data_IF_841934588533
#
_entry.id   IF_841934588533
#
_cell.length_a   1.000
_cell.length_b   1.000
_cell.length_c   1.000
_cell.angle_alpha   90.00
_cell.angle_beta   90.00
_cell.angle_gamma   90.00
#
_symmetry.space_group_name_H-M   'P 1'
#
loop_
_entity.id
_entity.type
_entity.pdbx_description
1 polymer ?
#
# COMPACT_ATOMS: atom_id res chain seq x y z
N UNK A 1 -32.60 -11.91 -10.37
CA UNK A 1 -33.43 -10.77 -9.39
C UNK A 1 -32.06 -9.83 -8.59
N UNK A 2 -32.47 -8.61 -9.19
CA UNK A 2 -31.93 -7.84 -8.43
C UNK A 2 -32.41 -7.54 -7.00
N UNK A 3 -31.25 -7.46 -6.46
CA UNK A 3 -31.23 -7.47 -4.80
C UNK A 3 -31.56 -5.79 -4.25
N UNK A 4 -30.11 -5.17 -4.73
CA UNK A 4 -29.64 -3.80 -4.44
C UNK A 4 -28.74 -3.61 -5.45
N UNK A 5 -28.96 -1.95 -6.03
CA UNK A 5 -27.79 -1.14 -6.82
C UNK A 5 -27.86 -0.07 -5.69
N UNK A 6 -26.67 0.73 -5.72
CA UNK A 6 -26.08 1.43 -5.41
C UNK A 6 -24.94 2.33 -6.17
N UNK A 7 -24.90 3.63 -5.98
CA UNK A 7 -23.70 4.37 -6.75
C UNK A 7 -22.26 4.01 -5.77
N UNK A 8 -21.16 3.67 -6.61
CA UNK A 8 -19.38 3.55 -5.55
C UNK A 8 -18.31 4.36 -7.16
N UNK A 9 -17.52 3.43 -6.32
CA UNK A 9 -16.16 4.00 -7.18
C UNK A 9 -15.56 2.89 -6.92
N UNK A 10 -15.32 1.95 -8.26
CA UNK A 10 -14.15 0.82 -7.79
C UNK A 10 -13.19 1.60 -7.89
N UNK A 11 -12.29 1.13 -7.32
CA UNK A 11 -10.80 1.81 -6.44
C UNK A 11 -9.40 0.41 -7.12
N UNK A 12 -8.58 1.41 -8.02
CA UNK A 12 -7.62 0.77 -8.37
C UNK A 12 -6.44 1.43 -8.43
N UNK A 13 -5.14 0.80 -8.39
CA UNK A 13 -3.92 1.68 -8.18
C UNK A 13 -3.76 2.92 -8.67
N UNK A 14 -3.72 4.11 -7.81
CA UNK A 14 -4.04 5.68 -8.34
C UNK A 14 -5.19 6.37 -9.16
N UNK A 15 -6.04 5.00 -9.40
CA UNK A 15 -7.57 5.44 -9.68
C UNK A 15 -8.87 5.15 -9.37
N UNK A 16 -9.60 5.97 -9.16
CA UNK A 16 -10.71 5.84 -8.67
C UNK A 16 -12.27 5.79 -9.91
N UNK A 17 -12.37 4.69 -10.29
CA UNK A 17 -13.61 4.80 -11.66
C UNK A 17 -15.10 4.57 -11.01
N UNK A 18 -15.49 6.67 -11.04
CA UNK A 18 -17.22 5.91 -10.70
C UNK A 18 -17.54 5.36 -11.69
N UNK A 19 -18.64 4.47 -10.61
CA UNK A 19 -19.96 3.32 -11.58
C UNK A 19 -21.08 3.31 -10.51
N UNK A 20 -22.10 2.37 -10.86
CA UNK A 20 -23.07 1.96 -10.07
C UNK A 20 -22.66 0.22 -9.98
N UNK A 21 -22.75 -0.22 -8.67
CA UNK A 21 -22.47 -1.36 -8.24
C UNK A 21 -24.03 -2.38 -7.61
N UNK A 22 -24.20 -3.56 -8.68
CA UNK A 22 -25.02 -4.39 -8.33
C UNK A 22 -25.38 -5.51 -8.21
N UNK A 23 -25.83 -5.76 -7.16
CA UNK A 23 -26.19 -6.50 -6.21
C UNK A 23 -27.49 -7.65 -7.05
N UNK A 24 -27.07 -9.23 -7.78
CA UNK A 24 -28.45 -10.05 -7.95
C UNK A 24 -28.17 -11.27 -6.90
N UNK A 25 -29.53 -11.90 -7.22
CA UNK A 25 -29.14 -13.34 -6.07
C UNK A 25 -27.66 -14.69 -6.96
N UNK A 26 -27.00 -14.03 -7.93
CA UNK A 26 -26.16 -15.14 -7.98
C UNK A 26 -24.79 -13.94 -8.48
N UNK A 27 -24.58 -13.15 -8.87
CA UNK A 27 -23.76 -11.92 -8.97
C UNK A 27 -23.80 -10.94 -8.34
N UNK A 28 -22.39 -10.14 -8.32
CA UNK A 28 -22.15 -8.89 -8.89
C UNK A 28 -21.81 -7.95 -9.12
N UNK A 29 -22.36 -7.31 -10.18
CA UNK A 29 -21.67 -6.08 -11.32
C UNK A 29 -21.27 -4.90 -10.80
N UNK A 30 -20.59 -4.29 -11.39
CA UNK A 30 -20.21 -3.15 -11.44
C UNK A 30 -20.09 -2.39 -13.03
N UNK A 31 -20.76 -1.13 -13.20
CA UNK A 31 -21.53 -0.44 -14.09
C UNK A 31 -20.68 0.61 -14.09
N UNK A 32 -19.48 1.24 -14.99
CA UNK A 32 -18.71 2.97 -15.08
C UNK A 32 -20.07 3.46 -15.71
N UNK A 33 -19.56 4.59 -15.06
CA UNK A 33 -20.47 5.61 -15.73
C UNK A 33 -20.42 6.84 -17.08
N UNK A 34 -21.31 6.40 -17.79
CA UNK A 34 -21.01 7.08 -19.22
C UNK A 34 -20.34 8.44 -19.18
N UNK A 35 -20.30 9.15 -17.90
CA UNK A 35 -19.50 10.32 -18.15
C UNK A 35 -17.89 10.46 -17.96
N UNK A 36 -17.65 9.19 -17.06
CA UNK A 36 -16.02 8.90 -17.49
C UNK A 36 -15.46 8.24 -18.43
N UNK A 37 -16.68 7.69 -19.11
CA UNK A 37 -16.35 7.40 -20.64
C UNK A 37 -15.88 8.15 -21.65
N UNK A 38 -16.81 9.29 -21.38
CA UNK A 38 -16.71 10.74 -22.22
C UNK A 38 -15.37 11.69 -22.25
N UNK A 39 -14.86 11.15 -20.94
CA UNK A 39 -13.25 12.12 -20.58
C UNK A 39 -12.38 11.77 -21.18
N UNK A 40 -12.60 10.47 -20.94
CA UNK A 40 -11.30 9.62 -21.19
C UNK A 40 -11.10 9.16 -22.67
N UNK A 41 -12.24 8.50 -23.30
CA UNK A 41 -12.69 8.21 -24.48
C UNK A 41 -13.24 7.32 -24.70
N UNK A 42 -14.83 8.31 -25.80
CA UNK A 42 -15.50 7.58 -25.98
C UNK A 42 -15.90 5.98 -26.63
N UNK A 43 -14.65 5.79 -27.58
CA UNK A 43 -14.23 4.66 -27.83
C UNK A 43 -13.75 3.29 -27.50
N UNK A 44 -13.18 3.79 -25.76
CA UNK A 44 -13.16 2.64 -25.09
C UNK A 44 -13.94 1.80 -24.90
N UNK A 45 -13.36 0.54 -24.57
CA UNK A 45 -14.65 -0.27 -24.19
C UNK A 45 -14.48 -0.29 -22.33
N UNK A 46 -15.90 -0.16 -22.10
CA UNK A 46 -16.26 -0.15 -20.78
C UNK A 46 -15.34 -0.99 -19.53
N UNK A 47 -15.07 -0.74 -18.58
CA UNK A 47 -14.63 -1.35 -17.65
C UNK A 47 -15.14 -1.93 -16.83
N UNK A 48 -16.70 -2.30 -17.77
CA UNK A 48 -17.84 -3.29 -16.61
C UNK A 48 -17.39 -4.08 -16.54
N UNK A 49 -17.10 -4.56 -14.88
CA UNK A 49 -16.75 -6.30 -14.54
C UNK A 49 -18.18 -7.21 -13.92
N UNK A 50 -17.73 -8.07 -13.48
CA UNK A 50 -19.03 -9.09 -13.17
C UNK A 50 -18.46 -9.93 -12.34
N UNK A 51 -19.13 -10.04 -10.85
CA UNK A 51 -18.17 -11.32 -9.95
C UNK A 51 -19.76 -12.31 -9.48
N UNK A 52 -19.32 -13.83 -9.67
CA UNK A 52 -20.22 -14.26 -9.18
C UNK A 52 -20.31 -14.52 -7.84
N UNK A 53 -21.52 -14.64 -6.85
CA UNK A 53 -21.42 -14.91 -5.77
C UNK A 53 -21.00 -15.93 -5.06
N UNK A 54 -20.81 -17.25 -5.88
CA UNK A 54 -20.42 -18.19 -5.13
C UNK A 54 -18.75 -18.48 -5.12
N UNK A 55 -18.10 -17.22 -6.05
CA UNK A 55 -16.79 -17.36 -5.79
C UNK A 55 -16.28 -16.00 -4.60
N UNK A 56 -17.35 -15.37 -4.11
CA UNK A 56 -17.39 -14.88 -3.23
C UNK A 56 -16.51 -15.26 -1.78
N UNK A 57 -15.60 -14.96 -1.35
CA UNK A 57 -15.14 -15.67 -0.07
C UNK A 57 -15.15 -14.63 1.14
N UNK A 58 -14.56 -13.90 1.13
CA UNK A 58 -14.15 -12.48 1.81
C UNK A 58 -14.93 -11.23 1.56
N UNK A 59 -15.64 -10.24 2.58
CA UNK A 59 -15.78 -9.01 2.78
C UNK A 59 -14.91 -8.46 3.79
N UNK A 60 -14.39 -7.43 3.45
CA UNK A 60 -13.36 -6.68 4.06
C UNK A 60 -14.07 -5.20 4.54
N UNK A 61 -14.28 -4.81 5.33
CA UNK A 61 -14.63 -3.81 5.53
C UNK A 61 -13.24 -2.61 5.88
N UNK A 62 -13.48 -1.82 4.86
CA UNK A 62 -11.99 -0.86 4.24
C UNK A 62 -12.23 0.31 4.91
N UNK A 63 -11.13 0.85 5.03
CA UNK A 63 -11.29 2.29 4.76
C UNK A 63 -10.57 3.35 3.40
N UNK A 64 -11.62 4.44 3.01
CA UNK A 64 -10.90 4.67 1.97
C UNK A 64 -11.02 6.72 2.26
N UNK A 65 -9.27 7.62 2.06
CA UNK A 65 -9.50 8.65 2.30
C UNK A 65 -9.65 8.72 3.85
N UNK A 66 -8.81 7.96 4.89
CA UNK A 66 -9.68 7.61 6.15
C UNK A 66 -10.73 7.68 6.53
N UNK A 67 -12.38 7.26 5.49
CA UNK A 67 -13.33 7.12 5.80
C UNK A 67 -13.85 5.98 6.23
N UNK A 68 -14.76 5.11 7.08
CA UNK A 68 -15.17 3.80 6.99
C UNK A 68 -16.08 3.95 5.72
N UNK A 69 -15.69 3.81 4.68
CA UNK A 69 -16.96 4.12 3.37
C UNK A 69 -16.53 3.29 2.32
N UNK A 70 -15.60 1.83 2.78
CA UNK A 70 -14.89 0.97 2.05
C UNK A 70 -15.56 -0.33 1.78
N UNK A 71 -15.59 -1.39 0.90
CA UNK A 71 -16.01 -3.22 1.15
C UNK A 71 -14.51 -3.36 0.21
N UNK A 72 -13.73 -4.18 0.68
CA UNK A 72 -12.98 -5.09 -0.42
C UNK A 72 -13.57 -6.95 -0.31
N UNK A 73 -13.49 -6.90 -1.47
CA UNK A 73 -14.04 -8.27 -1.81
C UNK A 73 -12.87 -9.18 -2.32
N UNK A 74 -12.94 -10.33 -1.64
CA UNK A 74 -11.71 -11.47 -2.31
C UNK A 74 -12.36 -12.35 -2.69
N UNK A 75 -11.98 -13.32 -3.71
CA UNK A 75 -12.31 -13.94 -4.21
C UNK A 75 -11.56 -15.74 -3.97
N UNK A 76 -12.41 -16.82 -4.35
CA UNK A 76 -11.62 -17.99 -4.26
C UNK A 76 -10.32 -18.43 -5.46
N UNK A 77 -10.55 -17.70 -6.13
CA UNK A 77 -9.60 -17.61 -7.35
C UNK A 77 -8.20 -16.66 -6.66
N UNK A 78 -8.20 -16.22 -5.75
CA UNK A 78 -7.48 -15.44 -5.00
C UNK A 78 -7.67 -13.93 -5.64
N UNK A 79 -8.32 -13.09 -6.16
CA UNK A 79 -8.49 -12.18 -6.98
C UNK A 79 -9.38 -10.92 -6.09
N UNK A 80 -9.27 -9.84 -6.39
CA UNK A 80 -10.25 -8.85 -5.17
C UNK A 80 -10.57 -7.54 -6.02
N UNK A 81 -11.67 -6.90 -5.50
CA UNK A 81 -11.95 -5.68 -6.10
C UNK A 81 -12.48 -5.25 -5.04
N UNK A 82 -12.12 -3.78 -4.52
CA UNK A 82 -12.43 -2.68 -3.65
C UNK A 82 -13.09 -1.54 -4.27
N UNK A 83 -14.14 -1.46 -3.47
CA UNK A 83 -15.23 -0.60 -3.79
C UNK A 83 -15.44 0.80 -2.33
N UNK A 84 -14.99 1.88 -2.90
CA UNK A 84 -15.79 3.01 -2.21
C UNK A 84 -16.89 3.58 -2.50
N UNK A 85 -17.69 3.21 -1.12
CA UNK A 85 -19.21 4.30 -1.38
C UNK A 85 -19.36 5.60 -0.31
N UNK A 86 -20.33 6.60 -1.11
CA UNK A 86 -20.51 7.48 -0.25
C UNK A 86 -21.43 7.67 1.34
N UNK A 87 -22.59 6.37 1.05
CA UNK A 87 -23.64 6.33 2.20
C UNK A 87 -23.85 4.99 2.46
N UNK A 88 -23.79 3.97 1.17
CA UNK A 88 -24.67 2.66 1.73
C UNK A 88 -23.84 1.73 1.34
N UNK A 89 -22.70 1.74 2.06
CA UNK A 89 -21.49 0.97 2.38
C UNK A 89 -22.18 -0.30 3.50
N UNK A 90 -22.52 -0.28 4.69
CA UNK A 90 -23.41 -0.95 5.11
C UNK A 90 -24.13 -1.68 4.41
N UNK A 91 -24.68 -1.24 3.84
CA UNK A 91 -26.31 -1.63 3.72
C UNK A 91 -26.08 -2.95 2.13
N UNK A 92 -24.44 -2.28 1.35
CA UNK A 92 -24.23 -2.93 0.42
C UNK A 92 -23.51 -4.56 1.23
N UNK A 93 -23.00 -4.12 2.37
CA UNK A 93 -22.36 -5.41 3.39
C UNK A 93 -23.62 -6.36 3.76
N UNK A 94 -24.44 -6.01 4.26
CA UNK A 94 -25.46 -6.42 4.70
C UNK A 94 -26.30 -7.29 3.46
N UNK A 95 -26.90 -6.52 2.12
CA UNK A 95 -27.40 -7.70 1.19
C UNK A 95 -26.43 -8.56 1.04
N UNK A 96 -24.80 -8.40 0.90
CA UNK A 96 -24.19 -9.87 0.69
C UNK A 96 -24.11 -10.82 1.38
N UNK A 97 -24.41 -10.11 2.68
CA UNK A 97 -23.76 -11.42 3.77
C UNK A 97 -24.96 -11.90 3.71
N UNK A 98 -26.86 -11.13 3.80
CA UNK A 98 -28.23 -11.78 3.48
C UNK A 98 -27.90 -13.03 2.81
N UNK A 99 -27.45 -12.65 1.09
CA UNK A 99 -27.74 -13.59 0.50
C UNK A 99 -27.13 -15.10 0.53
N UNK A 100 -26.25 -15.28 1.71
CA UNK A 100 -25.07 -16.80 2.26
C UNK A 100 -24.24 -17.11 0.97
N UNK A 101 -23.65 -16.14 0.42
CA UNK A 101 -22.81 -16.71 -0.67
C UNK A 101 -22.30 -18.55 0.01
N UNK A 102 -21.85 -19.17 -0.85
CA UNK A 102 -21.79 -20.83 -0.44
C UNK A 102 -20.19 -20.82 0.29
N UNK A 103 -19.30 -19.96 -0.31
CA UNK A 103 -17.94 -19.85 -0.40
C UNK A 103 -17.61 -18.79 0.75
N UNK A 104 -18.77 -17.98 1.49
CA UNK A 104 -18.26 -16.92 2.03
C UNK A 104 -18.03 -17.03 3.53
N UNK A 105 -16.42 -17.64 4.00
CA UNK A 105 -15.96 -17.71 5.34
C UNK A 105 -15.40 -16.35 6.03
N UNK A 106 -15.48 -15.03 5.32
CA UNK A 106 -15.12 -14.68 6.43
C UNK A 106 -15.84 -12.96 5.87
N UNK A 107 -16.71 -12.67 6.89
CA UNK A 107 -17.67 -10.99 6.93
C UNK A 107 -17.73 -10.52 8.21
N UNK A 108 -16.24 -10.42 9.10
CA UNK A 108 -16.31 -9.73 10.72
C UNK A 108 -16.38 -8.51 10.12
N UNK A 109 -17.37 -7.91 11.34
CA UNK A 109 -17.58 -6.63 11.81
C UNK A 109 -16.97 -6.27 12.79
N UNK A 110 -16.59 -4.91 12.98
CA UNK A 110 -15.38 -4.35 13.99
C UNK A 110 -14.29 -3.10 13.96
N UNK A 111 -14.33 -2.90 14.68
CA UNK A 111 -12.72 -2.46 14.55
C UNK A 111 -11.68 -2.96 14.48
N UNK A 112 -10.21 -2.65 13.89
CA UNK A 112 -8.95 -3.23 13.55
C UNK A 112 -8.58 -3.67 15.11
N UNK A 113 -9.06 -3.35 16.13
CA UNK A 113 -8.24 -3.93 17.35
C UNK A 113 -9.42 -5.00 17.63
N UNK A 114 -10.39 -4.76 17.73
CA UNK A 114 -11.83 -6.11 18.10
C UNK A 114 -11.05 -6.96 17.08
N UNK A 115 -11.10 -7.01 15.91
CA UNK A 115 -10.70 -7.95 14.96
C UNK A 115 -9.78 -8.84 15.09
N UNK A 116 -8.21 -7.77 15.22
CA UNK A 116 -7.06 -8.31 15.81
C UNK A 116 -6.91 -9.32 17.29
N UNK A 117 -8.06 -8.51 18.42
CA UNK A 117 -8.12 -9.50 19.60
C UNK A 117 -8.56 -10.70 19.57
N UNK A 118 -9.92 -10.79 18.49
CA UNK A 118 -10.36 -11.79 18.28
C UNK A 118 -9.63 -13.27 17.06
N UNK A 119 -8.99 -12.55 16.59
CA UNK A 119 -8.20 -13.53 15.23
C UNK A 119 -7.30 -14.48 16.39
N UNK A 120 -6.99 -13.96 17.60
CA UNK A 120 -6.09 -15.07 17.94
C UNK A 120 -4.37 -15.50 16.98
N UNK A 121 -4.00 -14.25 16.29
CA UNK A 121 -2.78 -14.43 15.41
C UNK A 121 -1.10 -14.22 16.35
N UNK A 122 -1.55 -13.64 17.22
CA UNK A 122 -0.42 -13.10 18.05
C UNK A 122 -0.08 -14.53 18.49
N UNK A 123 -1.15 -15.48 19.32
CA UNK A 123 -0.70 -16.33 19.88
C UNK A 123 -0.12 -17.94 18.85
N UNK A 124 -0.80 -17.58 17.62
CA UNK A 124 -0.52 -18.80 16.41
C UNK A 124 1.22 -18.26 16.40
N UNK A 125 1.69 -17.24 16.17
CA UNK A 125 2.86 -16.20 15.89
C UNK A 125 4.07 -16.65 16.92
N UNK A 126 3.11 -16.45 18.45
CA UNK A 126 4.45 -16.85 19.06
C UNK A 126 4.73 -18.54 19.58
N UNK A 127 4.01 -19.48 19.20
CA UNK A 127 3.87 -20.38 19.08
C UNK A 127 4.44 -20.96 17.94
N UNK A 128 4.96 -20.18 17.04
CA UNK A 128 5.97 -20.53 15.25
C UNK A 128 5.12 -21.29 14.46
N UNK A 129 3.56 -21.16 14.89
CA UNK A 129 2.33 -22.10 13.65
C UNK A 129 2.60 -20.71 12.50
N UNK A 130 2.91 -19.37 12.09
CA UNK A 130 2.73 -18.37 11.52
C UNK A 130 4.29 -17.92 11.37
N UNK A 131 5.01 -17.66 10.41
CA UNK A 131 6.33 -16.71 10.55
C UNK A 131 6.01 -15.27 10.47
N UNK A 132 7.24 -14.55 10.55
CA UNK A 132 7.07 -13.03 11.04
C UNK A 132 6.44 -12.47 9.77
N UNK A 133 6.69 -12.95 8.20
CA UNK A 133 6.41 -12.20 7.32
C UNK A 133 4.94 -12.36 7.22
N UNK A 134 4.44 -13.61 7.15
CA UNK A 134 2.65 -14.05 7.12
C UNK A 134 2.10 -13.16 8.61
N UNK A 135 2.55 -12.83 9.80
CA UNK A 135 1.72 -11.94 10.80
C UNK A 135 2.04 -10.48 10.66
N UNK A 136 3.12 -10.36 9.91
CA UNK A 136 3.19 -8.56 9.38
C UNK A 136 2.34 -8.74 8.19
N UNK A 137 1.80 -9.83 7.36
CA UNK A 137 0.99 -9.54 6.33
C UNK A 137 -0.61 -9.26 6.92
N UNK A 138 -0.73 -10.35 7.54
CA UNK A 138 -1.89 -10.32 8.43
C UNK A 138 -2.93 -8.78 9.32
N UNK A 139 -1.66 -8.81 9.85
CA UNK A 139 -1.88 -7.65 10.68
C UNK A 139 -2.03 -6.29 9.96
N UNK A 140 -1.54 -5.82 9.00
CA UNK A 140 -1.38 -5.25 7.65
C UNK A 140 -3.25 -5.27 7.25
N UNK A 141 -3.23 -6.69 6.98
CA UNK A 141 -4.70 -6.68 6.20
C UNK A 141 -5.99 -6.39 7.41
N UNK A 142 -5.69 -6.89 8.55
CA UNK A 142 -6.71 -6.55 9.65
C UNK A 142 -6.35 -4.87 9.77
N UNK A 143 -5.67 -3.97 9.80
CA UNK A 143 -5.26 -2.53 10.16
C UNK A 143 -6.06 -1.91 8.49
N UNK A 144 -6.60 -2.70 7.74
CA UNK A 144 -7.07 -2.09 6.37
C UNK A 144 -6.42 -2.09 5.22
N UNK A 145 -5.13 -2.24 5.71
CA UNK A 145 -4.29 -2.17 4.44
C UNK A 145 -4.58 -3.14 3.00
N UNK A 146 -4.20 -2.70 1.72
CA UNK A 146 -4.45 -3.25 0.53
C UNK A 146 -3.51 -2.66 -0.66
N UNK A 147 -3.62 -3.43 -1.33
CA UNK A 147 -2.54 -3.45 -2.71
C UNK A 147 -3.36 -2.18 -3.58
N UNK A 148 -5.01 -2.74 -3.44
CA UNK A 148 -5.87 -1.45 -4.32
C UNK A 148 -5.70 -0.12 -4.25
N UNK A 149 -5.25 0.37 -3.23
CA UNK A 149 -5.17 1.64 -2.70
C UNK A 149 -3.28 1.79 -2.23
N UNK A 150 -2.43 2.37 -3.78
CA UNK A 150 -1.09 2.78 -3.04
C UNK A 150 -0.67 3.50 -1.32
N UNK A 151 -1.77 4.31 -1.48
CA UNK A 151 -1.77 5.26 -0.29
C UNK A 151 -2.56 4.45 0.95
N UNK A 152 -2.22 3.27 1.16
CA UNK A 152 -2.65 2.08 2.23
C UNK A 152 -1.92 1.32 1.70
N UNK A 153 -0.96 0.75 1.21
CA UNK A 153 0.33 -0.29 0.98
C UNK A 153 0.49 -1.10 2.20
N UNK A 154 0.41 -2.48 1.88
CA UNK A 154 1.16 -2.88 2.99
C UNK A 154 2.65 -2.42 3.91
N UNK A 155 2.85 -2.32 5.25
CA UNK A 155 4.05 -1.73 5.22
C UNK A 155 5.14 -2.76 6.02
N UNK A 156 5.99 -2.66 5.71
CA UNK A 156 7.38 -4.27 6.75
C UNK A 156 8.13 -3.08 7.01
N UNK A 157 9.04 -3.61 8.09
CA UNK A 157 10.08 -2.48 8.67
C UNK A 157 11.48 -3.17 8.01
N UNK A 158 12.21 -1.97 8.03
CA UNK A 158 13.93 -1.96 7.35
C UNK A 158 14.35 -3.25 8.94
N UNK A 159 15.06 -4.15 8.27
CA UNK A 159 14.88 -5.06 8.95
C UNK A 159 16.69 -5.12 9.23
N UNK A 160 17.67 -5.20 8.36
CA UNK A 160 19.21 -4.77 8.03
C UNK A 160 19.38 -3.53 8.22
N UNK A 161 20.70 -2.88 8.49
CA UNK A 161 21.31 -2.12 8.75
C UNK A 161 22.48 -1.73 8.19
N UNK A 162 23.03 -2.53 7.89
CA UNK A 162 24.11 -2.90 7.08
C UNK A 162 24.49 -2.95 5.62
N UNK A 163 24.36 -2.65 4.92
CA UNK A 163 24.30 -2.79 3.08
C UNK A 163 25.55 -2.55 2.94
N UNK A 164 26.64 -2.04 3.33
CA UNK A 164 28.17 -1.53 2.62
C UNK A 164 28.91 -2.97 2.85
N UNK A 165 29.29 -3.64 3.66
CA UNK A 165 29.53 -5.39 3.54
C UNK A 165 29.53 -6.00 2.81
N UNK A 166 30.45 -6.27 2.10
CA UNK A 166 30.76 -7.46 0.96
C UNK A 166 30.01 -8.95 1.42
N UNK A 167 30.27 -9.23 2.89
CA UNK A 167 29.21 -10.45 3.34
C UNK A 167 28.64 -10.19 4.37
N UNK A 168 27.81 -10.47 4.79
CA UNK A 168 26.79 -10.19 6.61
C UNK A 168 26.63 -11.50 6.97
N UNK A 169 27.20 -11.19 8.42
CA UNK A 169 26.72 -12.21 9.38
C UNK A 169 25.36 -11.98 10.34
N UNK A 170 24.57 -12.97 9.61
CA UNK A 170 23.48 -13.15 10.38
C UNK A 170 23.09 -13.03 12.23
N UNK A 171 24.51 -13.07 12.68
CA UNK A 171 24.31 -13.66 13.96
C UNK A 171 24.64 -12.40 14.60
N UNK A 172 25.22 -11.47 14.43
CA UNK A 172 25.64 -10.23 14.75
C UNK A 172 24.83 -9.27 14.53
N UNK A 173 24.00 -9.03 15.95
CA UNK A 173 23.28 -8.26 16.17
C UNK A 173 23.41 -6.77 15.31
N UNK A 174 24.39 -6.24 15.56
CA UNK A 174 25.09 -4.72 14.45
C UNK A 174 24.46 -4.37 13.25
N UNK A 175 23.99 -5.69 12.55
CA UNK A 175 23.73 -5.77 11.28
C UNK A 175 21.96 -5.36 11.33
N UNK A 176 21.88 -5.72 12.36
CA UNK A 176 20.13 -5.24 12.02
C UNK A 176 19.64 -4.06 12.63
N UNK A 177 18.74 -3.31 12.66
CA UNK A 177 18.10 -2.25 13.10
C UNK A 177 17.68 -2.54 14.26
N UNK A 178 17.67 -1.40 15.51
CA UNK A 178 16.77 -1.25 16.18
C UNK A 178 15.53 -1.20 15.90
N UNK A 179 14.66 -2.38 15.92
CA UNK A 179 12.87 -2.30 15.71
C UNK A 179 12.18 -1.96 16.80
N UNK A 180 12.50 -1.13 17.99
CA UNK A 180 12.27 -0.79 18.93
C UNK A 180 11.91 1.10 18.49
N UNK A 181 12.53 1.21 17.91
CA UNK A 181 12.52 2.98 17.33
C UNK A 181 11.80 3.41 15.81
N UNK A 182 11.59 4.15 15.71
CA UNK A 182 10.98 4.42 14.18
C UNK A 182 12.16 4.99 13.19
N UNK A 183 11.94 5.03 11.91
CA UNK A 183 13.16 5.34 10.92
C UNK A 183 14.19 6.67 11.57
N UNK A 184 12.98 8.00 11.98
CA UNK A 184 13.02 9.18 11.94
C UNK A 184 14.19 9.25 13.31
N UNK A 185 14.13 8.27 14.06
CA UNK A 185 14.59 8.18 15.76
C UNK A 185 16.36 7.47 15.98
N UNK A 186 16.62 6.66 14.67
CA UNK A 186 17.48 5.85 14.48
C UNK A 186 18.82 6.77 14.64
N UNK A 187 19.05 8.07 13.76
CA UNK A 187 20.05 8.84 13.61
C UNK A 187 19.89 9.81 15.06
N UNK A 188 21.41 10.41 15.67
CA UNK A 188 20.61 10.38 17.29
C UNK A 188 20.39 12.36 17.00
N UNK A 189 21.70 12.62 15.80
CA UNK A 189 21.65 13.83 15.43
C UNK A 189 20.41 14.71 15.09
N UNK A 190 19.76 14.02 14.27
CA UNK A 190 18.13 13.96 13.25
C UNK A 190 17.41 14.06 14.05
N UNK A 191 17.51 12.84 15.55
CA UNK A 191 16.34 13.31 16.61
C UNK A 191 16.71 14.34 17.37
N UNK A 192 17.32 15.04 17.49
CA UNK A 192 17.47 16.21 18.28
C UNK A 192 17.02 17.08 17.44
N UNK A 193 16.74 17.59 16.01
CA UNK A 193 16.12 18.16 15.15
C UNK A 193 14.81 18.19 15.60
N UNK A 194 14.32 16.61 15.30
CA UNK A 194 12.76 16.42 15.11
C UNK A 194 12.01 17.05 16.72
N UNK A 195 13.25 16.94 17.83
CA UNK A 195 12.22 16.82 19.24
C UNK A 195 12.31 18.55 19.32
N UNK A 196 13.33 19.44 18.55
CA UNK A 196 13.37 20.46 18.49
C UNK A 196 12.27 21.33 18.00
N UNK A 197 11.71 20.78 16.73
CA UNK A 197 10.82 21.32 15.70
C UNK A 197 9.83 21.20 16.50
N UNK A 198 9.47 19.88 17.03
CA UNK A 198 7.82 19.57 17.81
C UNK A 198 7.92 20.34 18.95
N UNK A 199 9.00 20.60 19.68
CA UNK A 199 8.96 21.58 20.90
C UNK A 199 8.40 22.65 19.99
N UNK A 200 9.24 23.36 19.17
CA UNK A 200 8.85 24.80 18.90
C UNK A 200 7.60 24.95 18.33
N UNK A 201 6.75 24.17 17.61
CA UNK A 201 5.71 24.17 17.22
C UNK A 201 4.62 24.01 18.73
N UNK A 202 4.90 23.11 19.32
CA UNK A 202 3.82 23.22 20.94
C UNK A 202 3.76 24.50 21.23
N UNK A 203 4.94 25.77 20.99
CA UNK A 203 4.90 27.21 22.00
C UNK A 203 3.75 27.99 20.92
N UNK A 204 3.88 27.60 19.55
CA UNK A 204 3.12 28.10 18.07
C UNK A 204 1.56 28.57 18.57
N UNK A 205 1.08 29.26 17.65
CA UNK A 205 -0.75 29.74 17.97
C UNK A 205 -0.66 29.13 16.38
N UNK A 206 -0.45 28.29 15.98
CA UNK A 206 -1.05 27.64 14.40
C UNK A 206 -1.90 26.58 15.04
N UNK A 207 -3.12 26.44 14.36
CA UNK A 207 -4.21 25.31 14.38
C UNK A 207 -3.48 24.23 14.32
N UNK A 208 -2.43 24.10 13.33
CA UNK A 208 -1.60 22.68 13.58
C UNK A 208 -1.34 21.92 14.83
N UNK A 209 -1.57 20.63 15.13
CA UNK A 209 -0.94 20.08 16.45
C UNK A 209 0.20 19.67 15.98
N UNK A 210 1.54 20.25 16.86
CA UNK A 210 2.54 19.51 16.65
C UNK A 210 2.99 17.93 16.51
N UNK A 211 3.72 18.00 15.51
CA UNK A 211 4.74 16.70 15.00
C UNK A 211 5.80 16.55 15.07
N UNK A 212 6.73 15.43 14.88
CA UNK A 212 8.11 15.18 14.39
C UNK A 212 7.94 15.14 12.68
N UNK A 213 7.00 14.77 12.20
CA UNK A 213 7.77 13.96 11.03
C UNK A 213 6.91 14.86 9.71
N UNK A 214 7.01 15.42 9.00
CA UNK A 214 5.99 16.44 8.08
C UNK A 214 5.78 15.36 6.83
N UNK A 215 6.51 14.56 6.87
CA UNK A 215 6.66 12.94 5.55
C UNK A 215 6.19 11.69 6.65
N UNK A 216 5.90 10.90 5.62
CA UNK A 216 4.98 9.43 6.30
C UNK A 216 5.84 8.56 5.70
N UNK A 217 6.12 7.36 6.44
CA UNK A 217 6.63 6.55 6.27
C UNK A 217 6.04 5.40 5.08
N UNK A 218 4.66 5.44 4.77
CA UNK A 218 3.83 4.78 3.51
C UNK A 218 3.27 6.10 2.81
N UNK A 219 3.28 5.83 1.77
CA UNK A 219 2.57 6.34 0.91
C UNK A 219 2.73 5.95 -0.96
N UNK A 220 2.02 6.44 -1.90
CA UNK A 220 2.03 6.10 -3.16
C UNK A 220 3.37 6.09 -3.82
N UNK A 221 3.76 7.28 -3.64
CA UNK A 221 5.22 7.97 -4.39
C UNK A 221 6.40 6.67 -3.43
N UNK A 222 6.43 6.60 -2.32
CA UNK A 222 7.36 5.40 -2.03
C UNK A 222 6.92 4.06 -2.47
N UNK A 223 5.84 3.87 -2.93
CA UNK A 223 5.50 2.33 -3.07
C UNK A 223 6.05 1.92 -4.75
N UNK A 224 5.55 3.14 -5.72
CA UNK A 224 6.21 2.88 -6.98
C UNK A 224 7.49 3.61 -7.69
N UNK A 225 8.03 4.33 -6.36
CA UNK A 225 9.25 4.49 -5.99
C UNK A 225 10.23 3.15 -5.99
N UNK A 226 9.81 2.17 -5.00
CA UNK A 226 10.64 0.78 -4.65
C UNK A 226 10.45 0.05 -6.07
N UNK A 227 8.89 -0.03 -6.54
CA UNK A 227 8.25 -0.70 -7.70
C UNK A 227 8.75 -0.16 -8.80
N UNK A 228 9.49 0.75 -9.54
CA UNK A 228 9.79 1.32 -10.62
C UNK A 228 10.02 0.57 -11.78
N UNK A 229 10.50 -0.84 -11.43
CA UNK A 229 10.90 -1.54 -12.76
C UNK A 229 10.05 -2.58 -12.93
N UNK A 230 8.71 -2.41 -12.57
CA UNK A 230 8.04 -3.45 -12.53
C UNK A 230 6.41 -2.79 -13.10
N UNK A 231 5.92 -3.26 -14.25
CA UNK A 231 4.84 -2.67 -14.89
C UNK A 231 3.67 -3.44 -13.59
N UNK A 232 2.38 -2.60 -13.23
CA UNK A 232 1.81 -1.25 -14.11
C UNK A 232 2.88 -0.44 -13.19
N UNK A 233 3.66 0.06 -11.98
CA UNK A 233 4.23 0.45 -11.30
C UNK A 233 4.98 1.52 -12.05
N UNK A 234 5.98 1.12 -13.05
CA UNK A 234 6.50 2.00 -14.19
C UNK A 234 5.42 3.25 -14.95
N UNK A 235 4.38 2.91 -15.41
CA UNK A 235 3.51 3.33 -15.77
C UNK A 235 3.02 4.64 -14.91
N UNK A 236 2.41 3.95 -14.11
CA UNK A 236 2.22 5.07 -12.21
C UNK A 236 3.04 5.66 -11.73
N UNK A 237 4.49 5.32 -12.02
CA UNK A 237 5.39 6.45 -11.25
C UNK A 237 5.61 7.51 -12.28
N UNK A 238 5.15 7.02 -14.38
CA UNK A 238 5.54 8.11 -15.03
C UNK A 238 4.10 9.01 -14.80
N UNK A 239 3.16 8.46 -14.63
CA UNK A 239 1.47 9.45 -14.80
C UNK A 239 2.13 10.78 -13.35
N UNK A 240 2.90 9.95 -12.27
CA UNK A 240 2.86 10.80 -11.12
C UNK A 240 3.51 11.59 -11.88
N UNK A 241 4.94 11.68 -12.46
CA UNK A 241 5.72 12.93 -12.50
C UNK A 241 5.88 13.51 -14.01
N UNK A 242 4.22 13.80 -14.30
CA UNK A 242 4.02 14.45 -15.70
C UNK A 242 4.66 13.91 -16.77
N UNK A 243 4.48 12.53 -16.46
CA UNK A 243 4.45 12.00 -18.07
C UNK A 243 5.71 11.58 -18.32
N UNK A 244 6.23 11.48 -17.58
CA UNK A 244 8.11 11.27 -17.72
C UNK A 244 8.56 10.47 -16.76
N UNK A 245 10.13 9.92 -16.83
CA UNK A 245 10.84 9.70 -15.81
C UNK A 245 10.73 10.86 -14.85
N UNK A 246 11.34 10.51 -13.55
CA UNK A 246 12.07 11.76 -12.91
C UNK A 246 13.53 11.83 -13.04
N UNK A 247 14.33 12.50 -12.55
CA UNK A 247 15.78 12.69 -13.04
C UNK A 247 16.61 11.62 -12.44
N UNK A 248 17.29 10.74 -12.45
CA UNK A 248 18.11 9.50 -12.31
C UNK A 248 18.60 9.42 -10.78
N UNK A 249 18.92 10.56 -10.11
CA UNK A 249 19.47 11.08 -9.35
C UNK A 249 18.37 10.37 -7.83
N UNK A 250 16.84 10.75 -8.56
CA UNK A 250 15.64 10.77 -7.49
C UNK A 250 15.17 8.83 -7.43
N UNK A 251 15.70 8.44 -8.71
CA UNK A 251 15.34 6.93 -8.63
C UNK A 251 15.59 5.77 -7.84
N UNK A 252 15.41 5.11 -7.92
CA UNK A 252 15.10 4.04 -6.47
C UNK A 252 16.09 3.29 -7.72
N UNK A 253 17.71 2.93 -7.19
CA UNK A 253 18.99 2.88 -7.70
C UNK A 253 20.06 1.72 -6.69
N UNK A 254 19.79 2.36 -5.77
CA UNK A 254 20.65 1.84 -4.72
C UNK A 254 20.03 1.55 -3.43
N UNK A 255 20.18 -0.15 -2.74
CA UNK A 255 19.39 -0.27 -1.58
C UNK A 255 20.25 0.34 -0.30
N UNK A 256 21.37 0.92 0.00
CA UNK A 256 22.44 1.48 0.59
C UNK A 256 21.89 2.91 0.45
N UNK A 257 22.50 3.65 -0.59
CA UNK A 257 21.88 5.15 -0.51
C UNK A 257 20.11 5.14 0.05
N UNK A 258 19.38 4.31 -0.47
CA UNK A 258 18.24 4.17 0.24
C UNK A 258 18.15 4.24 1.44
N UNK A 259 18.57 3.77 1.83
CA UNK A 259 19.06 3.40 3.90
C UNK A 259 19.55 4.35 4.03
N UNK A 260 20.80 5.21 3.59
CA UNK A 260 21.14 6.48 4.26
C UNK A 260 20.92 7.54 4.02
N UNK A 261 19.68 7.98 2.90
CA UNK A 261 18.82 8.92 3.10
C UNK A 261 17.31 8.57 3.80
N UNK A 262 17.03 7.50 4.15
CA UNK A 262 16.12 7.56 5.43
C UNK A 262 16.58 7.88 6.82
N UNK A 263 18.21 7.76 6.59
CA UNK A 263 18.50 7.63 8.25
C UNK A 263 19.46 9.76 8.14
N UNK A 264 19.37 10.11 6.88
CA UNK A 264 20.06 11.65 6.86
C UNK A 264 19.15 12.75 6.70
N UNK A 265 18.20 12.28 5.69
CA UNK A 265 17.63 13.33 4.86
C UNK A 265 15.88 13.53 6.24
N UNK A 266 15.79 15.14 6.15
CA UNK A 266 14.81 14.84 7.34
C UNK A 266 13.51 14.86 6.94
N UNK A 267 13.32 14.68 5.37
CA UNK A 267 11.76 14.60 4.74
C UNK A 267 11.73 13.23 4.37
N UNK A 268 12.29 12.32 4.79
CA UNK A 268 12.20 11.07 4.50
C UNK A 268 12.75 10.05 5.76
N UNK A 269 11.19 9.28 6.09
CA UNK A 269 11.08 8.39 7.18
C UNK A 269 10.57 7.29 6.22
N UNK A 270 10.64 6.83 5.27
CA UNK A 270 10.36 5.27 4.55
C UNK A 270 10.30 4.66 4.97
N UNK A 271 9.52 3.52 5.65
CA UNK A 271 9.76 1.89 5.59
C UNK A 271 9.78 1.07 4.45
N UNK A 272 9.63 -0.38 4.65
CA UNK A 272 9.42 -1.18 3.28
C UNK A 272 8.55 -1.44 2.61
N UNK A 273 8.39 -2.26 1.69
CA UNK A 273 6.93 -2.72 1.03
C UNK A 273 7.24 -4.27 1.43
N UNK A 274 6.32 -5.24 1.52
CA UNK A 274 6.47 -6.61 1.19
C UNK A 274 7.43 -7.10 0.76
N UNK A 275 7.18 -6.10 -0.82
CA UNK A 275 8.26 -7.07 -1.87
C UNK A 275 9.99 -7.48 -1.73
N UNK A 276 10.23 -6.46 -0.79
CA UNK A 276 11.86 -6.58 -0.31
C UNK A 276 12.08 -8.37 0.46
N UNK A 277 10.87 -8.87 0.82
CA UNK A 277 11.33 -10.18 1.13
C UNK A 277 10.78 -11.65 0.56
N UNK A 278 10.16 -10.95 -0.82
CA UNK A 278 9.66 -12.22 -1.71
C UNK A 278 10.16 -11.86 -3.13
N UNK A 279 9.68 -10.87 -3.59
CA UNK A 279 9.92 -10.59 -5.11
C UNK A 279 10.80 -9.38 -5.42
N UNK A 280 12.29 -10.80 -5.91
CA UNK A 280 13.94 -9.99 -6.34
C UNK A 280 12.99 -9.15 -7.71
N UNK A 281 12.36 -9.78 -8.34
CA UNK A 281 11.94 -9.17 -9.89
C UNK A 281 11.98 -7.92 -9.89
N UNK A 282 11.51 -6.87 -8.53
CA UNK A 282 11.44 -5.46 -8.39
C UNK A 282 12.73 -4.32 -8.85
N UNK A 283 14.28 -5.84 -8.60
CA UNK A 283 15.32 -5.10 -8.63
C UNK A 283 16.00 -4.70 -10.13
N UNK A 284 15.17 -6.17 -10.64
CA UNK A 284 15.97 -5.56 -12.11
C UNK A 284 15.46 -4.97 -12.99
N UNK A 285 15.39 -4.68 -14.05
CA UNK A 285 15.64 -3.82 -15.17
C UNK A 285 15.23 -4.96 -16.60
N UNK A 286 14.31 -5.62 -15.96
CA UNK A 286 14.06 -6.57 -17.23
C UNK A 286 13.34 -6.44 -18.40
N UNK A 287 12.35 -5.17 -18.66
CA UNK A 287 12.06 -4.08 -19.61
C UNK A 287 12.92 -3.33 -20.24
N UNK A 288 14.06 -3.26 -19.61
CA UNK A 288 15.23 -2.57 -20.31
C UNK A 288 14.59 -1.02 -20.29
N UNK A 289 14.04 -0.59 -19.64
CA UNK A 289 13.56 0.82 -19.52
C UNK A 289 14.97 1.82 -19.29
N UNK A 290 14.78 3.10 -20.07
CA UNK A 290 15.88 4.01 -20.39
C UNK A 290 15.76 4.88 -18.92
N UNK A 291 16.23 4.49 -17.81
CA UNK A 291 16.46 5.49 -16.68
C UNK A 291 17.41 6.74 -16.26
N UNK A 292 18.24 6.77 -17.30
CA UNK A 292 19.20 8.17 -17.24
C UNK A 292 20.49 7.74 -16.91
N UNK A 293 21.28 8.74 -16.38
CA UNK A 293 22.68 8.50 -15.98
C UNK A 293 22.27 9.54 -14.96
N UNK A 294 22.72 9.28 -13.76
CA UNK A 294 23.03 9.82 -12.52
C UNK A 294 24.48 11.12 -12.58
N UNK A 295 24.28 12.14 -12.06
CA UNK A 295 24.95 13.46 -11.68
C UNK A 295 26.63 13.21 -11.25
N UNK A 296 26.31 12.13 -10.75
CA UNK A 296 27.59 12.19 -9.95
C UNK A 296 28.83 11.46 -10.74
N UNK A 297 30.28 11.99 -10.52
CA UNK A 297 31.76 11.34 -10.60
C UNK A 297 31.80 11.40 -12.31
N UNK A 298 31.00 10.36 -12.69
CA UNK A 298 31.49 9.25 -14.05
C UNK A 298 30.01 9.42 -14.55
N UNK A 299 28.89 9.46 -14.05
CA UNK A 299 27.73 9.45 -14.61
C UNK A 299 27.15 7.79 -15.15
N UNK A 300 27.31 6.93 -13.20
CA UNK A 300 26.57 5.63 -14.06
C UNK A 300 25.01 5.78 -14.66
N UNK A 301 24.74 4.54 -16.02
CA UNK A 301 23.66 4.63 -15.90
C UNK A 301 23.01 3.52 -14.62
N UNK A 302 21.64 4.27 -14.56
CA UNK A 302 20.53 3.77 -13.68
C UNK A 302 19.87 2.68 -14.65
N UNK A 303 19.89 1.28 -14.04
CA UNK A 303 19.58 -0.19 -14.84
C UNK A 303 19.27 -0.62 -13.24
N UNK A 304 20.01 -1.95 -13.22
CA UNK A 304 19.59 -2.75 -12.24
C UNK A 304 19.92 -1.77 -11.02
N UNK A 305 19.08 -2.31 -10.05
CA UNK A 305 19.18 -1.92 -8.49
C UNK A 305 20.48 -2.62 -7.70
N UNK A 306 21.06 -1.77 -7.13
CA UNK A 306 22.42 -1.81 -6.84
C UNK A 306 22.35 -2.37 -5.09
#
# INVERSE_FOLDING_TARGET
KEVYSTSCDLITPMKATPGRLEITTTHIYFWETLEMRAKEDVHRAPKDRKWRLDQLREIHQRRYLLRRSSLEFFLVDQTNAFFNFKRDRSKVFSKLVDLRPPNLIYSETGTAEEIFKRSGLTKKWQLGQISNFDYLMQINTIAGRTYNDLSQYPVFPWVLSNFSSEEIDLRDPRNYRDLSRPIGALNPERLKEYLKRYSDMKGGEMGVPPFHYGSHYSNSGTVVFYLLRVEPFTSLFIDLQSGKFDIADRLFHNIEDTWNNCLTNPSDVKELIPEFFYFPEFLTNSNKFYFGKTKGGIGAQVDDVI
#
